data_IF_212805791892
#
_entry.id   IF_212805791892
#
_cell.length_a   1.000
_cell.length_b   1.000
_cell.length_c   1.000
_cell.angle_alpha   90.00
_cell.angle_beta   90.00
_cell.angle_gamma   90.00
#
_symmetry.space_group_name_H-M   'P 1'
#
loop_
_entity.id
_entity.type
_entity.pdbx_description
1 polymer ?
#
# COMPACT_ATOMS: atom_id res chain seq x y z
N UNK A 1 -2.60 23.67 9.80
CA UNK A 1 -1.66 22.70 9.60
C UNK A 1 -2.20 21.49 9.23
N UNK A 2 -3.39 21.50 10.20
CA UNK A 2 -4.45 19.83 10.41
C UNK A 2 -4.90 19.58 8.69
N UNK A 3 -5.43 20.97 7.98
CA UNK A 3 -5.85 20.33 6.54
C UNK A 3 -5.01 20.08 5.74
N UNK A 4 -3.07 20.77 5.48
CA UNK A 4 -2.72 20.01 4.72
C UNK A 4 -2.13 18.24 5.21
N UNK A 5 -2.19 18.05 6.29
CA UNK A 5 -2.23 16.36 6.63
C UNK A 5 -2.69 15.85 6.04
N UNK A 6 -4.53 16.06 6.01
CA UNK A 6 -5.76 15.72 5.49
C UNK A 6 -5.86 15.26 4.51
N UNK A 7 -5.29 16.42 3.67
CA UNK A 7 -5.24 16.30 1.74
C UNK A 7 -4.55 15.47 1.60
N UNK A 8 -3.02 15.35 2.23
CA UNK A 8 -1.74 14.65 1.86
C UNK A 8 -1.53 12.79 2.40
N UNK A 9 -2.66 13.19 3.26
CA UNK A 9 -2.76 11.48 3.90
C UNK A 9 -2.60 10.19 3.48
N UNK A 10 -3.67 10.37 2.43
CA UNK A 10 -3.53 8.94 1.37
C UNK A 10 -2.38 9.13 0.65
N UNK A 11 -2.08 10.00 0.25
CA UNK A 11 -0.50 9.96 -0.22
C UNK A 11 0.98 10.03 0.17
N UNK A 12 0.44 10.31 1.70
CA UNK A 12 1.45 9.62 2.45
C UNK A 12 0.73 8.37 2.52
N UNK A 13 0.25 7.59 3.13
CA UNK A 13 -0.29 6.08 3.14
C UNK A 13 0.35 5.64 1.90
N UNK A 14 0.18 5.63 0.81
CA UNK A 14 0.64 5.34 -0.46
C UNK A 14 2.47 5.36 -0.56
N UNK A 15 2.61 6.59 -0.25
CA UNK A 15 4.55 6.69 -0.01
C UNK A 15 4.90 5.24 0.84
N UNK A 16 4.11 5.08 2.05
CA UNK A 16 4.89 4.38 3.08
C UNK A 16 4.49 2.73 2.89
N UNK A 17 3.49 2.38 1.99
CA UNK A 17 3.39 1.44 1.54
C UNK A 17 4.37 1.01 0.33
N UNK A 18 4.60 2.20 -0.50
CA UNK A 18 6.03 1.98 -1.53
C UNK A 18 7.38 1.57 -0.70
N UNK A 19 7.83 2.56 0.53
CA UNK A 19 9.06 2.25 0.97
C UNK A 19 8.82 0.74 1.81
N UNK A 20 7.64 0.41 2.15
CA UNK A 20 7.55 -0.77 3.09
C UNK A 20 7.90 -2.03 1.68
N UNK A 21 6.84 -2.28 1.10
CA UNK A 21 6.76 -3.29 -0.14
C UNK A 21 8.21 -3.36 -0.86
N UNK A 22 8.85 -2.10 -1.25
CA UNK A 22 10.26 -2.15 -1.76
C UNK A 22 11.37 -3.14 -0.70
N UNK A 23 11.09 -2.16 0.42
CA UNK A 23 12.04 -2.92 1.62
C UNK A 23 12.14 -4.52 2.09
N UNK A 24 10.68 -4.79 1.95
CA UNK A 24 10.18 -6.21 1.83
C UNK A 24 10.80 -7.24 0.53
N UNK A 25 10.44 -6.38 -0.53
CA UNK A 25 11.45 -6.95 -2.03
C UNK A 25 12.35 -7.11 -1.99
N UNK A 26 13.82 -6.43 -1.39
CA UNK A 26 15.51 -6.45 -1.46
C UNK A 26 15.62 -7.10 -0.53
N UNK A 27 14.53 -7.42 1.07
CA UNK A 27 14.92 -8.78 1.95
C UNK A 27 15.08 -9.65 1.15
N UNK A 28 13.60 -10.15 0.36
CA UNK A 28 13.36 -11.43 0.22
C UNK A 28 14.25 -11.67 -1.05
N UNK A 29 14.81 -11.23 -1.67
CA UNK A 29 15.15 -11.33 -3.18
C UNK A 29 17.43 -11.42 -2.25
N UNK A 30 17.58 -11.13 -1.98
CA UNK A 30 19.03 -11.23 -0.56
C UNK A 30 18.92 -12.52 0.17
N UNK A 31 17.55 -12.41 0.58
CA UNK A 31 17.78 -13.45 1.98
C UNK A 31 17.21 -15.09 1.15
N UNK A 32 17.04 -15.46 -0.14
CA UNK A 32 16.36 -16.41 -0.40
C UNK A 32 14.67 -16.65 -0.83
N UNK A 33 14.08 -15.93 -0.37
CA UNK A 33 12.61 -15.87 -0.08
C UNK A 33 11.89 -16.84 -1.64
N UNK A 34 12.45 -16.31 -2.50
CA UNK A 34 12.47 -16.77 -4.03
C UNK A 34 12.81 -18.06 -3.69
N UNK A 35 13.62 -19.09 -3.02
CA UNK A 35 14.29 -20.31 -3.36
C UNK A 35 13.29 -21.28 -2.19
N UNK A 36 13.15 -20.49 -1.07
CA UNK A 36 12.28 -21.40 -0.13
C UNK A 36 10.31 -21.12 -0.47
N UNK A 37 9.99 -22.04 -0.47
CA UNK A 37 8.84 -22.29 -0.88
C UNK A 37 8.04 -23.56 -0.63
N UNK A 38 6.45 -23.46 -0.18
CA UNK A 38 5.51 -24.31 0.72
C UNK A 38 4.38 -24.84 -0.24
N UNK A 39 4.28 -25.59 -0.76
CA UNK A 39 2.72 -25.68 -2.23
C UNK A 39 2.83 -24.79 -2.98
N UNK A 40 3.89 -25.05 -3.59
CA UNK A 40 3.82 -23.53 -4.71
C UNK A 40 3.81 -22.35 -4.67
N UNK A 41 3.57 -21.70 -3.88
CA UNK A 41 4.17 -20.42 -4.25
C UNK A 41 5.35 -20.05 -2.96
N UNK A 42 6.24 -18.95 -3.53
CA UNK A 42 7.73 -18.86 -2.79
C UNK A 42 7.05 -18.25 -1.59
N UNK A 43 7.93 -18.02 -0.16
CA UNK A 43 7.16 -17.27 0.91
C UNK A 43 7.97 -15.52 0.44
N UNK A 44 9.02 -15.30 -0.29
CA UNK A 44 8.76 -14.09 -0.93
C UNK A 44 7.42 -13.60 -1.83
N UNK A 45 6.88 -14.48 -2.05
CA UNK A 45 5.61 -13.46 -2.79
C UNK A 45 4.24 -14.31 -1.80
N UNK A 46 4.58 -14.65 -1.11
CA UNK A 46 3.48 -14.55 0.49
C UNK A 46 3.56 -13.17 1.16
N UNK A 47 4.60 -13.34 1.24
CA UNK A 47 5.19 -11.85 2.23
C UNK A 47 4.91 -10.69 1.59
N UNK A 48 5.04 -10.32 0.23
CA UNK A 48 4.51 -9.30 -0.83
C UNK A 48 3.03 -9.40 -0.78
N UNK A 49 1.80 -10.15 -1.08
CA UNK A 49 1.25 -10.16 -0.92
C UNK A 49 0.53 -10.15 0.03
N UNK A 50 0.82 -10.29 1.50
CA UNK A 50 0.86 -10.01 2.77
C UNK A 50 0.69 -8.61 3.02
N UNK A 51 2.01 -7.46 2.34
CA UNK A 51 2.59 -6.68 2.97
C UNK A 51 1.44 -5.50 1.68
N UNK A 52 0.91 -6.18 1.11
CA UNK A 52 0.30 -5.50 0.28
C UNK A 52 -0.99 -5.33 0.51
N UNK A 53 -2.17 -6.12 1.23
CA UNK A 53 -3.19 -6.77 1.95
C UNK A 53 -2.88 -5.52 2.97
N UNK A 54 -2.02 -5.90 3.65
CA UNK A 54 -1.97 -4.50 5.11
C UNK A 54 -1.97 -3.10 4.55
N UNK A 55 -1.10 -2.58 3.48
CA UNK A 55 -0.74 -1.58 3.05
C UNK A 55 -2.69 -1.10 2.59
N UNK A 56 -3.07 -2.03 1.96
CA UNK A 56 -4.65 -1.79 1.00
C UNK A 56 -5.43 -1.73 2.51
N UNK A 57 -4.94 -2.38 3.19
CA UNK A 57 -6.06 -2.19 4.34
C UNK A 57 -6.17 -0.85 5.06
N UNK A 58 -5.00 -0.55 5.26
CA UNK A 58 -4.23 0.60 6.06
C UNK A 58 -4.94 2.10 5.35
N UNK A 59 -4.71 2.37 4.04
CA UNK A 59 -5.17 3.21 3.04
C UNK A 59 -6.37 2.84 2.75
N UNK A 60 -7.04 2.10 3.02
CA UNK A 60 -8.30 2.04 2.92
C UNK A 60 -9.37 2.81 4.56
N UNK A 61 -9.09 2.32 5.79
CA UNK A 61 -8.38 3.02 7.30
C UNK A 61 -8.98 4.35 6.85
N UNK A 62 -7.68 4.99 5.96
CA UNK A 62 -7.53 6.36 6.21
C UNK A 62 -8.28 6.64 5.05
N UNK A 63 -8.98 6.06 3.75
CA UNK A 63 -9.72 6.99 3.28
C UNK A 63 -11.30 7.03 4.07
N UNK A 64 -11.65 5.87 4.74
CA UNK A 64 -12.47 5.63 5.79
C UNK A 64 -12.59 6.62 6.65
N UNK A 65 -11.42 6.90 6.85
CA UNK A 65 -11.17 7.66 7.91
C UNK A 65 -11.72 9.55 8.15
N UNK A 66 -10.92 9.50 6.97
CA UNK A 66 -11.20 10.81 6.01
C UNK A 66 -12.53 11.33 6.07
N UNK A 67 -13.40 9.94 5.60
CA UNK A 67 -14.97 10.65 4.91
C UNK A 67 -15.51 11.10 6.22
N UNK A 68 -15.18 11.00 7.65
CA UNK A 68 -15.87 11.40 8.67
C UNK A 68 -15.73 13.15 8.81
N UNK A 69 -14.74 13.50 8.33
CA UNK A 69 -14.62 15.51 7.93
C UNK A 69 -15.10 15.72 6.66
N UNK A 70 -16.64 16.17 6.49
CA UNK A 70 -17.08 16.69 5.49
C UNK A 70 -17.66 18.29 5.67
N UNK A 71 -17.33 18.69 6.81
CA UNK A 71 -17.60 19.98 6.73
C UNK A 71 -17.65 21.52 5.84
N UNK A 72 -16.27 21.19 5.33
CA UNK A 72 -16.09 22.23 4.05
C UNK A 72 -15.49 20.85 2.25
N UNK A 73 -15.38 22.23 2.08
CA UNK A 73 -15.00 21.72 0.70
C UNK A 73 -13.55 20.89 1.27
N UNK A 74 -12.72 21.41 1.39
CA UNK A 74 -11.44 21.13 1.64
C UNK A 74 -11.07 19.65 2.01
N UNK A 75 -11.89 19.51 3.72
CA UNK A 75 -12.38 18.05 4.27
C UNK A 75 -13.09 17.07 2.79
N UNK A 76 -14.20 17.35 2.08
CA UNK A 76 -14.18 16.63 0.93
C UNK A 76 -12.97 16.04 -0.09
N UNK A 77 -13.01 17.52 -0.01
CA UNK A 77 -11.05 17.06 -0.90
C UNK A 77 -10.84 16.42 -0.79
N UNK A 78 -9.79 16.23 0.63
CA UNK A 78 -9.21 15.57 1.24
C UNK A 78 -9.56 13.75 1.25
N UNK A 79 -11.02 13.70 1.56
CA UNK A 79 -11.77 12.45 1.48
C UNK A 79 -11.77 12.01 0.14
N UNK A 80 -11.79 12.78 -0.93
CA UNK A 80 -11.67 12.36 -2.42
C UNK A 80 -10.12 11.62 -2.41
N UNK A 81 -9.41 12.55 -1.97
CA UNK A 81 -7.67 11.60 -2.02
C UNK A 81 -7.12 10.95 -1.42
N UNK A 82 -7.92 10.50 -0.30
CA UNK A 82 -7.53 9.47 0.29
C UNK A 82 -7.78 8.16 -0.14
N UNK A 83 -9.48 8.26 -1.01
CA UNK A 83 -9.53 7.04 -2.18
C UNK A 83 -8.27 7.24 -3.33
N UNK A 84 -7.72 8.36 -4.01
CA UNK A 84 -6.62 8.11 -4.77
C UNK A 84 -5.31 7.84 -3.61
N UNK A 85 -5.11 8.04 -2.78
CA UNK A 85 -4.34 6.96 -1.97
C UNK A 85 -4.09 5.48 -2.34
N UNK A 86 -5.59 5.25 -2.08
CA UNK A 86 -6.07 3.78 -1.86
C UNK A 86 -5.80 3.21 -3.22
N UNK A 87 -6.82 3.73 -4.17
CA UNK A 87 -6.16 3.24 -5.60
C UNK A 87 -5.41 3.42 -5.98
N UNK A 88 -4.12 4.33 -6.17
CA UNK A 88 -2.51 4.06 -5.90
C UNK A 88 -1.92 2.72 -5.38
N UNK A 89 -2.61 2.78 -4.06
CA UNK A 89 -1.73 1.30 -3.58
C UNK A 89 -2.42 0.16 -4.25
N UNK A 90 -3.70 0.11 -4.55
CA UNK A 90 -4.16 -1.09 -5.38
C UNK A 90 -3.34 -1.38 -6.94
N UNK A 91 -3.20 -0.21 -7.81
CA UNK A 91 -2.70 -0.40 -8.82
C UNK A 91 -0.82 -0.55 -8.94
N UNK A 92 -0.50 0.36 -7.75
CA UNK A 92 1.00 -0.50 -8.27
C UNK A 92 1.58 -1.23 -8.17
N UNK A 93 0.75 -1.42 -7.20
CA UNK A 93 1.41 -3.23 -6.64
C UNK A 93 0.64 -4.52 -7.06
N UNK A 94 -0.73 -3.97 -8.20
CA UNK A 94 -1.15 -5.30 -8.29
C UNK A 94 -0.10 -6.24 -9.16
N UNK A 95 1.27 -5.82 -9.95
CA UNK A 95 2.10 -6.44 -10.56
C UNK A 95 2.41 -7.77 -9.67
N UNK A 96 2.90 -7.59 -8.61
CA UNK A 96 3.14 -8.50 -7.27
C UNK A 96 2.41 -9.61 -7.51
N UNK A 97 0.92 -9.81 -8.14
CA UNK A 97 0.05 -11.39 -8.38
C UNK A 97 0.94 -11.84 -9.68
N UNK A 98 1.52 -11.77 -10.30
CA UNK A 98 1.96 -12.08 -11.35
C UNK A 98 3.18 -12.36 -12.20
N UNK A 99 3.82 -10.72 -11.85
CA UNK A 99 5.49 -10.86 -11.97
C UNK A 99 6.35 -11.04 -11.34
N UNK A 100 6.92 -12.39 -11.38
CA UNK A 100 8.12 -12.62 -10.60
C UNK A 100 9.35 -11.36 -10.43
N UNK A 101 9.85 -11.30 -8.81
CA UNK A 101 9.95 -10.35 -8.28
C UNK A 101 11.61 -10.45 -8.50
N UNK A 102 12.29 -11.42 -8.12
CA UNK A 102 13.50 -12.08 -8.29
C UNK A 102 13.92 -12.45 -9.77
N UNK A 103 14.45 -12.06 -10.34
CA UNK A 103 15.18 -12.68 -11.50
C UNK A 103 16.81 -13.09 -11.46
#
# INVERSE_FOLDING_TARGET
MIVLLRLSAGLIGWAVAFCLIYALHGLGCSGGWAGAGVGGMSVHRAVLLAGWAFSLAATAGIALWLRRFRATSLDRAAAALGWVGFAATLITFAPIAVVPACL
#
